data_IF_201738616608
#
_entry.id   IF_201738616608
#
_cell.length_a   1.000
_cell.length_b   1.000
_cell.length_c   1.000
_cell.angle_alpha   90.00
_cell.angle_beta   90.00
_cell.angle_gamma   90.00
#
_symmetry.space_group_name_H-M   'P 1'
#
loop_
_entity.id
_entity.type
_entity.pdbx_description
1 polymer ?
#
# COMPACT_ATOMS: atom_id res chain seq x y z
N UNK A 1 3.68 -3.04 -22.07
CA UNK A 1 2.60 -2.74 -21.51
C UNK A 1 2.24 -3.86 -20.17
N UNK A 2 1.52 -3.05 -19.27
CA UNK A 2 1.57 -3.29 -17.60
C UNK A 2 -0.06 -3.99 -17.39
N UNK A 3 0.04 -5.45 -16.60
CA UNK A 3 -1.17 -6.01 -17.15
C UNK A 3 -2.49 -5.69 -15.68
N UNK A 4 -1.54 -4.89 -14.78
CA UNK A 4 -2.14 -4.55 -14.11
C UNK A 4 -1.46 -3.47 -12.80
N UNK A 5 -1.76 -2.47 -12.03
CA UNK A 5 -1.46 -1.23 -11.22
C UNK A 5 -1.75 -1.86 -9.69
N UNK A 6 -0.87 -2.11 -9.15
CA UNK A 6 -1.03 -2.56 -7.28
C UNK A 6 -0.20 -1.21 -6.71
N UNK A 7 -2.19 -0.94 -6.10
CA UNK A 7 -1.66 -0.03 -5.16
C UNK A 7 -1.33 -0.66 -3.53
N UNK A 8 -0.04 0.31 -3.45
CA UNK A 8 0.56 -0.41 -1.92
C UNK A 8 0.22 1.32 -0.90
N UNK A 9 -0.47 1.13 0.28
CA UNK A 9 -0.84 1.98 0.81
C UNK A 9 0.47 1.66 2.23
N UNK A 10 1.34 2.61 2.09
CA UNK A 10 2.21 2.82 3.22
C UNK A 10 1.46 2.82 4.48
N UNK A 11 2.10 1.60 5.44
CA UNK A 11 1.58 1.22 6.85
C UNK A 11 2.11 2.47 8.09
N UNK A 12 3.35 2.48 8.08
CA UNK A 12 3.68 3.19 8.93
C UNK A 12 5.21 4.27 8.23
N UNK A 13 4.58 5.12 7.55
CA UNK A 13 5.65 6.13 7.07
C UNK A 13 6.81 6.81 7.53
N UNK A 14 8.45 6.34 7.86
CA UNK A 14 8.93 6.63 9.04
C UNK A 14 9.44 8.42 8.83
N UNK A 15 9.25 8.51 7.57
CA UNK A 15 9.80 10.03 7.23
C UNK A 15 8.86 11.11 6.95
N UNK A 16 7.37 10.82 7.32
CA UNK A 16 6.09 11.55 7.05
C UNK A 16 5.70 11.63 8.66
N UNK A 17 5.95 12.67 9.15
CA UNK A 17 5.60 12.89 10.80
C UNK A 17 4.52 13.34 11.11
N UNK A 18 3.99 14.41 10.31
CA UNK A 18 3.07 15.52 10.88
C UNK A 18 1.99 15.20 9.59
N UNK A 19 0.49 15.19 10.19
CA UNK A 19 -0.82 15.37 9.38
C UNK A 19 -1.07 14.24 8.62
N UNK A 20 -0.73 13.14 8.74
CA UNK A 20 -1.08 12.20 8.30
C UNK A 20 -2.09 11.46 8.71
N UNK A 21 -3.21 10.98 8.17
CA UNK A 21 -4.47 9.97 8.28
C UNK A 21 -3.91 8.86 8.80
N UNK A 22 -4.84 7.98 9.76
CA UNK A 22 -4.27 6.67 10.39
C UNK A 22 -4.21 6.08 9.20
N UNK A 23 -3.44 4.59 9.12
CA UNK A 23 -3.47 3.34 7.91
C UNK A 23 -4.22 3.16 7.40
N UNK A 24 -5.08 3.00 8.27
CA UNK A 24 -6.44 2.00 7.88
C UNK A 24 -7.36 3.16 7.22
N UNK A 25 -7.60 4.27 7.62
CA UNK A 25 -8.23 5.35 6.89
C UNK A 25 -7.94 5.19 5.54
N UNK A 26 -6.42 5.68 5.30
CA UNK A 26 -5.70 5.50 4.17
C UNK A 26 -5.97 4.39 3.14
N UNK A 27 -5.88 3.03 3.70
CA UNK A 27 -6.17 1.87 3.29
C UNK A 27 -7.69 1.69 2.60
N UNK A 28 -8.81 2.40 3.44
CA UNK A 28 -9.96 2.49 2.92
C UNK A 28 -10.12 3.57 2.15
N UNK A 29 -9.73 4.57 2.54
CA UNK A 29 -9.93 5.58 0.79
C UNK A 29 -9.43 5.82 -0.35
N UNK A 30 -7.76 4.45 -0.01
CA UNK A 30 -7.23 3.97 -1.55
C UNK A 30 -8.84 3.11 -2.13
N UNK A 31 -9.29 1.71 -1.56
CA UNK A 31 -9.93 0.95 -1.61
C UNK A 31 -10.86 1.28 -2.49
N UNK A 32 -12.03 2.58 -1.28
CA UNK A 32 -13.09 3.02 -2.74
C UNK A 32 -12.86 3.67 -3.52
N UNK A 33 -11.31 4.45 -3.65
CA UNK A 33 -11.21 5.40 -4.89
C UNK A 33 -10.51 4.39 -5.75
N UNK A 34 -10.64 3.09 -6.13
CA UNK A 34 -10.28 2.21 -6.87
C UNK A 34 -10.83 1.27 -7.47
N UNK A 35 -12.09 0.84 -6.33
CA UNK A 35 -12.77 -0.01 -6.37
C UNK A 35 -13.79 -0.79 -8.00
N UNK A 36 -13.66 0.29 -9.09
CA UNK A 36 -14.51 0.33 -10.22
C UNK A 36 -13.41 0.33 -11.01
N UNK A 37 -11.95 -0.21 -10.73
CA UNK A 37 -11.25 -0.32 -12.29
C UNK A 37 -10.90 -1.88 -12.23
N UNK A 38 -11.08 -2.49 -12.69
CA UNK A 38 -10.39 -3.98 -13.33
C UNK A 38 -9.23 -4.32 -13.63
N UNK A 39 -8.14 -2.91 -13.70
CA UNK A 39 -7.26 -3.19 -14.27
C UNK A 39 -6.11 -2.44 -12.43
N UNK A 40 -6.43 -2.18 -11.68
CA UNK A 40 -6.21 -1.76 -10.40
C UNK A 40 -6.74 -3.04 -9.28
N UNK A 41 -5.40 -2.98 -8.07
CA UNK A 41 -5.56 -3.86 -7.21
C UNK A 41 -5.42 -2.98 -6.07
N UNK A 42 -5.51 -3.48 -4.84
CA UNK A 42 -5.37 -2.79 -3.40
C UNK A 42 -4.28 -4.03 -3.10
N UNK A 43 -3.28 -3.66 -2.33
CA UNK A 43 -2.28 -4.40 -1.55
C UNK A 43 -2.38 -3.61 -0.16
N UNK A 44 -1.94 -5.20 0.95
CA UNK A 44 -2.06 -4.48 2.41
C UNK A 44 -0.92 -5.57 3.17
N UNK A 45 0.45 -5.62 1.99
CA UNK A 45 1.50 -6.43 2.34
C UNK A 45 2.65 -5.64 3.23
N UNK A 46 2.00 -4.22 3.64
CA UNK A 46 2.70 -3.43 4.27
C UNK A 46 2.13 -3.17 5.88
N UNK A 47 0.50 -3.74 5.64
CA UNK A 47 -0.14 -3.65 6.74
C UNK A 47 0.18 -5.30 7.65
N UNK A 48 0.67 -6.21 6.92
CA UNK A 48 0.95 -7.41 7.31
C UNK A 48 2.28 -7.43 8.01
N UNK A 49 3.09 -6.55 7.50
CA UNK A 49 4.34 -6.35 8.37
C UNK A 49 4.19 -5.80 9.19
N UNK A 50 3.77 -4.98 9.82
CA UNK A 50 3.08 -4.08 11.01
C UNK A 50 4.55 -3.51 11.42
N UNK A 51 5.05 -3.13 10.35
CA UNK A 51 6.79 -2.46 10.91
C UNK A 51 6.59 -0.78 9.88
N UNK A 52 7.72 -0.30 10.13
CA UNK A 52 7.90 1.17 9.66
C UNK A 52 8.09 0.71 7.58
N UNK A 53 7.25 1.59 6.82
CA UNK A 53 7.20 1.21 5.45
C UNK A 53 8.68 1.97 4.65
N UNK A 54 9.17 0.35 4.27
CA UNK A 54 9.98 0.86 3.30
C UNK A 54 9.90 -0.07 1.99
N UNK A 55 10.40 0.63 1.13
CA UNK A 55 9.89 0.33 -0.39
C UNK A 55 11.02 -0.98 -1.01
N UNK A 56 12.56 -1.25 -0.46
CA UNK A 56 12.95 -2.21 0.06
C UNK A 56 12.62 -3.27 -0.15
N UNK A 57 11.90 -3.44 0.83
CA UNK A 57 11.58 -4.42 1.55
C UNK A 57 9.56 -5.05 1.01
N UNK A 58 9.17 -4.21 0.82
CA UNK A 58 7.94 -4.26 -0.53
C UNK A 58 7.96 -5.01 -1.30
N UNK A 59 8.80 -4.22 -2.83
CA UNK A 59 9.65 -5.38 -3.92
C UNK A 59 10.10 -6.40 -3.25
N UNK A 60 10.89 -6.27 -2.00
CA UNK A 60 11.34 -8.00 -1.97
C UNK A 60 10.35 -8.76 -1.77
N UNK A 61 9.70 -8.61 -1.04
CA UNK A 61 8.02 -9.25 -0.59
C UNK A 61 6.98 -9.76 -1.77
N UNK A 62 7.19 -8.60 -2.57
CA UNK A 62 6.74 -8.92 -3.86
C UNK A 62 6.88 -9.97 -5.06
N UNK A 63 8.32 -10.10 -4.89
CA UNK A 63 9.35 -10.93 -6.01
C UNK A 63 8.81 -12.32 -5.27
N UNK A 64 9.50 -12.37 -4.23
CA UNK A 64 8.89 -13.61 -3.34
C UNK A 64 7.51 -14.42 -3.61
N UNK A 65 6.11 -13.98 -4.13
CA UNK A 65 5.53 -14.57 -4.20
C UNK A 65 5.13 -15.05 -5.61
#
# INVERSE_FOLDING_TARGET
MFDKIIFVPSFTPPLKTNNIAEADYRFEMVKLAIEHNKYFELSDIEFNRNTASYTALTVKELNTL
#
